data_IF_973744036628
#
_entry.id   IF_973744036628
#
_cell.length_a   1.000
_cell.length_b   1.000
_cell.length_c   1.000
_cell.angle_alpha   90.00
_cell.angle_beta   90.00
_cell.angle_gamma   90.00
#
_symmetry.space_group_name_H-M   'P 1'
#
loop_
_entity.id
_entity.type
_entity.pdbx_description
1 polymer ?
#
# COMPACT_ATOMS: atom_id res chain seq x y z
N UNK A 1 5.65 18.33 -24.36
CA UNK A 1 4.47 17.46 -24.43
C UNK A 1 4.08 16.50 -23.26
N UNK A 2 3.42 17.09 -22.73
CA UNK A 2 3.04 16.62 -21.50
C UNK A 2 1.90 16.17 -21.38
N UNK A 3 1.76 14.68 -21.53
CA UNK A 3 0.71 13.48 -21.52
C UNK A 3 -0.13 13.71 -20.60
N UNK A 4 -1.39 14.39 -20.53
CA UNK A 4 -2.53 14.43 -19.78
C UNK A 4 -2.61 12.95 -19.06
N UNK A 5 -1.96 12.89 -18.08
CA UNK A 5 -2.56 12.16 -16.67
C UNK A 5 -3.83 11.42 -17.30
N UNK A 6 -4.07 9.89 -17.50
CA UNK A 6 -5.25 9.30 -17.95
C UNK A 6 -6.06 9.51 -16.94
N UNK A 7 -7.21 10.14 -16.92
CA UNK A 7 -8.43 10.08 -15.68
C UNK A 7 -9.05 8.42 -16.00
N UNK A 8 -9.58 7.78 -14.90
CA UNK A 8 -10.29 7.03 -14.95
C UNK A 8 -11.05 7.05 -13.66
N UNK A 9 -12.62 6.51 -14.34
CA UNK A 9 -13.86 7.05 -13.35
C UNK A 9 -14.48 5.25 -13.57
N UNK A 10 -14.74 5.24 -11.94
CA UNK A 10 -15.80 3.91 -12.14
C UNK A 10 -17.25 4.31 -11.15
N UNK A 11 -18.20 3.56 -11.36
CA UNK A 11 -19.45 3.48 -10.43
C UNK A 11 -19.01 2.66 -9.19
N UNK A 12 -18.95 3.15 -7.98
CA UNK A 12 -19.19 2.29 -7.14
C UNK A 12 -20.47 1.73 -6.72
N UNK A 13 -20.54 0.31 -5.89
CA UNK A 13 -21.93 -0.10 -6.09
C UNK A 13 -23.21 0.48 -5.56
N UNK A 14 -22.91 1.70 -4.91
CA UNK A 14 -23.75 2.57 -4.59
C UNK A 14 -23.94 4.07 -5.32
N UNK A 15 -23.80 3.59 -6.82
CA UNK A 15 -24.15 4.41 -8.12
C UNK A 15 -23.24 5.63 -8.00
N UNK A 16 -22.15 5.93 -6.96
CA UNK A 16 -21.11 7.11 -6.96
C UNK A 16 -19.91 6.63 -7.91
N UNK A 17 -19.79 7.81 -8.91
CA UNK A 17 -18.68 8.06 -9.70
C UNK A 17 -17.70 8.27 -8.97
N UNK A 18 -16.48 7.49 -8.41
CA UNK A 18 -14.90 7.53 -7.99
C UNK A 18 -14.34 7.71 -8.76
N UNK A 19 -13.27 8.52 -9.07
CA UNK A 19 -12.45 8.70 -9.98
C UNK A 19 -10.77 8.60 -9.39
N UNK A 20 -9.93 8.09 -10.40
CA UNK A 20 -8.70 7.90 -10.36
C UNK A 20 -7.29 8.48 -11.18
N UNK A 21 -6.44 8.78 -10.99
CA UNK A 21 -5.33 9.83 -12.03
C UNK A 21 -4.41 8.59 -11.75
N UNK A 22 -4.14 8.84 -13.10
CA UNK A 22 -2.89 7.68 -13.03
C UNK A 22 -1.27 8.54 -12.71
N UNK A 23 -0.39 7.54 -12.35
CA UNK A 23 0.68 8.13 -11.45
C UNK A 23 1.18 8.12 -12.56
N UNK A 24 2.50 9.84 -12.60
CA UNK A 24 3.20 9.63 -14.32
C UNK A 24 4.04 8.70 -13.67
N UNK A 25 4.48 7.89 -12.86
CA UNK A 25 5.60 6.82 -12.95
C UNK A 25 5.21 5.59 -12.50
N UNK A 26 4.76 4.91 -13.68
CA UNK A 26 4.43 3.39 -13.76
C UNK A 26 3.28 3.26 -14.10
N UNK A 27 1.94 4.25 -13.76
CA UNK A 27 0.31 4.10 -14.01
C UNK A 27 -0.32 4.02 -13.26
N UNK A 28 -0.21 3.53 -12.44
CA UNK A 28 -0.78 3.11 -10.70
C UNK A 28 -2.20 3.98 -11.06
N UNK A 29 -3.54 3.79 -10.51
CA UNK A 29 -4.71 4.65 -10.28
C UNK A 29 -4.63 5.29 -8.70
N UNK A 30 -4.37 6.70 -8.65
CA UNK A 30 -4.51 7.42 -7.72
C UNK A 30 -5.53 7.98 -7.29
N UNK A 31 -6.25 8.37 -6.08
CA UNK A 31 -7.12 9.03 -5.58
C UNK A 31 -6.77 10.35 -5.61
N UNK A 32 -7.67 11.53 -5.97
CA UNK A 32 -7.37 12.76 -6.26
C UNK A 32 -7.32 13.22 -4.72
N UNK A 33 -7.39 12.71 -3.50
CA UNK A 33 -7.08 13.23 -2.45
C UNK A 33 -5.87 12.13 -1.77
N UNK A 34 -5.76 11.04 -2.79
CA UNK A 34 -4.42 10.75 -2.14
C UNK A 34 -2.86 11.67 -2.53
N UNK A 35 -1.80 11.63 -1.99
CA UNK A 35 -0.74 12.29 -2.15
C UNK A 35 0.88 11.18 -2.39
N UNK A 36 0.63 11.08 -3.49
CA UNK A 36 1.91 10.25 -3.93
C UNK A 36 3.14 10.94 -4.48
N UNK A 37 3.84 10.51 -4.06
CA UNK A 37 5.43 11.50 -4.47
C UNK A 37 5.69 11.47 -6.03
N UNK A 38 5.98 12.21 -7.14
CA UNK A 38 6.72 11.84 -8.34
C UNK A 38 7.40 10.94 -9.02
N UNK A 39 8.52 10.32 -7.45
CA UNK A 39 9.61 10.09 -7.67
C UNK A 39 9.08 7.88 -7.42
N UNK A 40 7.75 7.91 -6.90
CA UNK A 40 7.17 7.07 -6.69
C UNK A 40 6.94 6.30 -8.04
N UNK A 41 6.70 4.80 -7.94
CA UNK A 41 6.61 3.98 -8.89
C UNK A 41 5.49 2.97 -8.42
N UNK A 42 4.36 3.54 -9.19
CA UNK A 42 3.12 2.84 -8.81
C UNK A 42 2.79 1.72 -10.02
N UNK A 43 2.65 0.59 -10.32
CA UNK A 43 2.32 -0.16 -10.54
C UNK A 43 0.63 0.16 -11.66
N UNK A 44 0.48 -0.28 -12.75
CA UNK A 44 -0.21 0.62 -13.63
C UNK A 44 -2.11 -0.17 -13.37
N UNK A 45 -1.83 -1.45 -12.53
CA UNK A 45 -2.93 -2.00 -12.08
C UNK A 45 -3.04 -2.39 -10.32
N UNK A 46 -2.08 -1.37 -9.71
CA UNK A 46 -2.21 -1.15 -8.18
C UNK A 46 -3.14 0.32 -8.10
N UNK A 47 -3.80 0.01 -6.94
CA UNK A 47 -4.82 1.33 -6.12
C UNK A 47 -4.25 1.90 -5.38
N UNK A 48 -4.35 3.48 -5.21
CA UNK A 48 -3.59 4.28 -4.12
C UNK A 48 -4.81 5.12 -3.71
N UNK A 49 -5.57 4.88 -2.81
CA UNK A 49 -6.62 5.37 -1.96
C UNK A 49 -6.50 6.74 -1.30
N UNK A 50 -8.34 7.31 -1.05
CA UNK A 50 -8.24 8.83 -0.73
C UNK A 50 -7.22 8.60 0.75
N UNK A 51 -6.87 9.44 1.34
CA UNK A 51 -6.32 9.97 2.47
C UNK A 51 -4.41 9.20 2.50
N UNK A 52 -4.39 8.31 1.60
CA UNK A 52 -2.97 7.47 1.57
C UNK A 52 -1.92 8.38 1.36
N UNK A 53 -1.00 8.18 1.93
CA UNK A 53 0.69 9.19 1.71
C UNK A 53 1.29 8.17 1.17
N UNK A 54 2.53 8.39 0.08
CA UNK A 54 3.68 7.74 -0.66
C UNK A 54 4.28 8.31 -1.09
N UNK A 55 5.62 7.83 -0.07
CA UNK A 55 6.96 8.87 0.20
C UNK A 55 7.52 8.31 -1.55
N UNK A 56 8.75 9.21 -2.07
CA UNK A 56 9.57 9.34 -2.98
C UNK A 56 10.19 7.85 -3.20
N UNK A 57 10.90 7.79 -4.23
CA UNK A 57 11.43 6.51 -4.44
C UNK A 57 10.95 4.65 -3.87
N UNK A 58 9.70 4.77 -3.44
CA UNK A 58 8.56 3.74 -3.48
C UNK A 58 8.51 2.68 -4.46
N UNK A 59 8.21 1.90 -4.14
CA UNK A 59 7.38 0.65 -5.25
C UNK A 59 6.22 0.50 -4.51
N UNK A 60 5.30 0.17 -5.33
CA UNK A 60 4.11 -0.48 -5.23
C UNK A 60 3.90 -1.30 -6.51
N UNK A 61 4.03 -2.70 -5.81
CA UNK A 61 4.06 -3.77 -7.16
C UNK A 61 2.34 -4.14 -7.95
N UNK A 62 2.24 -4.44 -9.02
CA UNK A 62 0.92 -5.09 -9.79
C UNK A 62 0.20 -5.42 -8.44
N UNK A 63 -1.22 -5.32 -8.87
CA UNK A 63 -2.73 -5.66 -7.93
C UNK A 63 -2.37 -5.22 -6.07
N UNK A 64 -1.22 -4.71 -6.10
CA UNK A 64 -0.90 -4.07 -4.86
C UNK A 64 -2.23 -2.96 -4.58
N UNK A 65 -3.26 -2.80 -3.13
CA UNK A 65 -4.13 -2.05 -2.64
C UNK A 65 -3.07 -1.18 -1.58
N UNK A 66 -3.02 0.02 -1.49
CA UNK A 66 -2.89 0.79 -0.26
C UNK A 66 -4.07 1.76 0.08
N UNK A 67 -4.57 1.01 0.72
CA UNK A 67 -5.76 1.70 1.39
C UNK A 67 -6.54 3.17 2.33
N UNK A 68 -7.60 3.48 2.34
CA UNK A 68 -7.72 4.76 2.90
C UNK A 68 -6.80 5.38 3.69
N UNK A 69 -6.30 6.05 4.25
CA UNK A 69 -5.81 6.69 4.86
C UNK A 69 -4.01 6.41 5.23
N UNK A 70 -3.75 4.92 4.40
CA UNK A 70 -2.45 4.50 4.44
C UNK A 70 -1.23 5.48 4.42
N UNK A 71 0.10 5.25 5.46
CA UNK A 71 1.25 5.96 5.25
C UNK A 71 2.10 5.17 4.91
N UNK A 72 2.82 5.49 3.45
CA UNK A 72 4.11 4.58 3.29
C UNK A 72 5.33 5.81 3.17
N UNK A 73 6.06 4.80 3.95
CA UNK A 73 7.15 5.75 4.05
C UNK A 73 8.07 6.02 2.46
N UNK A 74 9.48 6.45 2.73
CA UNK A 74 10.37 6.64 1.36
C UNK A 74 11.02 5.41 1.41
N UNK A 75 11.45 5.08 0.15
CA UNK A 75 12.32 3.75 -0.51
C UNK A 75 11.71 2.62 0.23
N UNK A 76 10.16 2.86 -0.07
CA UNK A 76 9.75 1.30 0.73
C UNK A 76 9.33 0.23 -0.60
N UNK A 77 9.73 -1.02 -0.13
CA UNK A 77 9.27 -1.85 -1.40
C UNK A 77 8.00 -2.99 -0.66
N UNK A 78 7.05 -2.27 -1.80
CA UNK A 78 5.78 -3.24 -1.68
C UNK A 78 5.93 -4.07 -3.22
N UNK A 79 5.89 -5.69 -2.67
CA UNK A 79 5.41 -6.63 -3.77
C UNK A 79 4.42 -6.56 -4.68
N UNK A 80 3.91 -7.32 -5.36
CA UNK A 80 2.57 -7.68 -6.18
C UNK A 80 1.39 -8.23 -5.76
N UNK A 81 0.36 -8.04 -5.27
CA UNK A 81 -0.85 -8.17 -5.06
C UNK A 81 -1.14 -8.32 -3.09
N UNK A 82 -0.27 -7.09 -2.72
CA UNK A 82 -0.26 -6.70 -1.00
C UNK A 82 -1.77 -6.13 -1.13
N UNK A 83 -2.10 -6.25 0.20
CA UNK A 83 -3.04 -5.12 0.58
C UNK A 83 -2.41 -4.72 1.96
N UNK A 84 -2.41 -3.30 1.65
CA UNK A 84 -2.18 -2.47 3.04
C UNK A 84 -3.44 -2.09 3.73
N UNK A 85 -4.14 -2.87 4.77
CA UNK A 85 -5.13 -1.80 5.18
C UNK A 85 -5.27 -0.65 6.11
N UNK A 86 -6.76 -0.42 5.95
CA UNK A 86 -6.80 0.93 6.21
C UNK A 86 -6.01 1.47 7.77
N UNK A 87 -5.44 2.96 7.77
CA UNK A 87 -4.68 3.70 8.79
C UNK A 87 -3.45 2.97 8.94
N UNK A 88 -2.76 1.64 8.21
CA UNK A 88 -1.55 1.58 8.38
C UNK A 88 -0.30 2.00 8.00
N UNK A 89 0.34 2.19 9.25
CA UNK A 89 1.60 2.94 8.67
C UNK A 89 2.98 1.96 8.26
N UNK A 90 3.82 2.77 7.22
CA UNK A 90 4.81 1.67 7.13
C UNK A 90 5.93 2.66 6.66
N UNK A 91 7.21 2.20 7.98
CA UNK A 91 8.47 2.88 7.80
C UNK A 91 9.04 2.96 6.08
N UNK A 92 10.18 4.01 6.49
CA UNK A 92 11.32 4.25 5.22
C UNK A 92 12.22 2.99 5.13
N UNK A 93 12.00 2.62 4.13
CA UNK A 93 13.23 1.74 3.87
C UNK A 93 12.52 -0.01 4.00
N UNK A 94 11.25 -0.23 4.84
CA UNK A 94 10.27 -1.16 4.70
C UNK A 94 10.57 -2.27 3.41
N UNK A 95 10.23 -3.59 3.67
CA UNK A 95 9.57 -4.29 2.48
C UNK A 95 8.58 -5.07 3.09
N UNK A 96 7.48 -5.11 2.18
CA UNK A 96 6.11 -5.97 1.99
C UNK A 96 6.24 -7.17 0.79
N UNK A 97 6.47 -8.58 1.48
CA UNK A 97 6.68 -9.09 0.40
C UNK A 97 4.89 -9.23 -0.66
N UNK A 98 5.37 -10.31 -1.55
CA UNK A 98 4.27 -9.91 -2.97
C UNK A 98 2.97 -10.80 -1.84
N UNK A 99 1.57 -11.21 -2.07
CA UNK A 99 0.75 -11.94 -1.54
C UNK A 99 1.04 -11.59 -0.19
N UNK A 100 1.23 -10.43 0.67
CA UNK A 100 1.22 -10.41 2.05
C UNK A 100 -0.28 -9.44 2.00
N UNK A 101 -0.80 -9.92 3.24
CA UNK A 101 -2.05 -9.23 3.56
C UNK A 101 -1.46 -8.57 5.13
N UNK A 102 -1.84 -7.38 4.85
CA UNK A 102 -1.47 -6.28 6.29
C UNK A 102 -3.00 -5.44 6.53
N UNK A 103 -3.40 -6.15 7.89
CA UNK A 103 -4.47 -6.17 8.39
C UNK A 103 -4.54 -4.08 8.91
N UNK A 104 -5.68 -4.30 9.36
CA UNK A 104 -6.13 -2.32 9.44
C UNK A 104 -5.08 -1.90 11.05
N UNK A 105 -4.45 -0.52 10.70
CA UNK A 105 -3.51 0.50 11.57
C UNK A 105 -2.74 -0.73 12.10
N UNK A 106 -1.87 -1.23 11.16
CA UNK A 106 -0.55 -1.51 11.26
C UNK A 106 0.21 -0.58 11.25
N UNK A 107 1.06 -1.13 12.48
CA UNK A 107 2.47 -0.74 12.36
C UNK A 107 3.64 -0.97 11.67
N UNK A 108 4.36 -1.01 10.98
CA UNK A 108 5.74 -1.50 9.93
C UNK A 108 7.22 -0.44 10.22
N UNK A 109 7.94 -1.10 10.93
CA UNK A 109 8.86 -0.29 11.64
C UNK A 109 9.90 0.05 10.68
N UNK A 110 10.63 1.24 10.35
CA UNK A 110 11.79 1.41 9.15
C UNK A 110 12.54 0.32 9.24
N UNK A 111 12.85 -0.24 7.96
CA UNK A 111 13.65 -1.27 7.44
C UNK A 111 12.87 -2.76 7.89
N UNK A 112 11.52 -2.73 8.45
CA UNK A 112 11.52 -3.84 8.91
C UNK A 112 11.01 -4.52 7.70
N UNK A 113 10.62 -6.31 7.72
CA UNK A 113 10.41 -7.15 6.49
C UNK A 113 8.75 -7.76 7.13
N UNK A 114 7.89 -7.75 6.18
CA UNK A 114 7.26 -8.79 6.38
C UNK A 114 7.38 -9.62 4.82
N UNK A 115 7.53 -10.82 5.22
CA UNK A 115 7.62 -11.85 4.30
C UNK A 115 6.71 -12.09 3.26
N UNK A 116 6.60 -12.62 1.98
CA UNK A 116 5.19 -13.03 1.00
C UNK A 116 4.62 -14.05 1.92
N UNK A 117 3.12 -13.94 1.37
CA UNK A 117 2.21 -14.71 1.82
C UNK A 117 1.78 -14.47 3.63
N UNK A 118 2.37 -13.59 4.06
CA UNK A 118 2.55 -13.26 5.03
C UNK A 118 1.15 -12.69 5.35
N UNK A 119 0.31 -12.79 7.05
CA UNK A 119 -1.18 -12.04 7.23
C UNK A 119 -0.52 -11.76 8.09
N UNK A 120 -0.41 -10.25 8.14
CA UNK A 120 -0.27 -9.36 9.82
C UNK A 120 -1.34 -8.82 10.02
N UNK A 121 -1.80 -9.63 11.69
CA UNK A 121 -3.15 -8.67 12.02
C UNK A 121 -3.25 -7.11 12.54
N UNK A 122 -4.82 -7.17 12.23
CA UNK A 122 -4.72 -5.58 12.73
C UNK A 122 -4.22 -4.87 13.97
N UNK A 123 -3.79 -4.19 13.92
CA UNK A 123 -3.20 -3.19 14.80
C UNK A 123 -1.66 -4.23 15.91
N UNK A 124 -0.80 -4.58 14.39
CA UNK A 124 -0.37 -5.53 15.03
C UNK A 124 1.00 -4.35 14.81
N UNK A 125 2.34 -4.47 15.63
CA UNK A 125 3.52 -4.01 15.41
C UNK A 125 4.37 -5.03 14.58
N UNK A 126 5.07 -4.59 13.85
CA UNK A 126 5.91 -5.49 12.78
C UNK A 126 7.34 -4.94 12.98
N UNK A 127 8.70 -5.54 13.70
CA UNK A 127 9.63 -5.07 14.28
C UNK A 127 11.20 -5.73 14.00
N UNK A 128 12.01 -5.02 13.26
CA UNK A 128 13.03 -5.82 12.86
C UNK A 128 12.59 -6.24 11.68
N UNK A 129 14.11 -7.03 10.61
CA UNK A 129 14.52 -6.98 9.14
C UNK A 129 14.23 -8.74 9.49
N UNK A 130 13.97 -9.46 10.20
CA UNK A 130 13.46 -11.08 9.86
C UNK A 130 11.72 -11.53 10.51
N UNK A 131 11.15 -11.46 9.13
CA UNK A 131 10.27 -12.29 8.87
C UNK A 131 8.97 -12.60 10.42
N UNK A 132 7.75 -11.74 10.54
CA UNK A 132 6.87 -11.84 11.46
C UNK A 132 6.29 -13.22 11.11
N UNK A 133 7.01 -14.24 11.96
CA UNK A 133 6.12 -15.85 11.53
C UNK A 133 5.06 -15.55 12.15
N UNK A 134 3.97 -14.85 11.96
CA UNK A 134 2.43 -15.27 12.52
C UNK A 134 2.63 -15.66 14.22
N UNK A 135 2.19 -14.42 15.08
CA UNK A 135 1.59 -14.41 16.04
C UNK A 135 0.26 -14.77 15.47
N UNK A 136 -0.13 -16.06 15.65
CA UNK A 136 -1.46 -17.15 14.96
C UNK A 136 -1.81 -17.72 16.12
N UNK A 137 -2.23 -17.49 17.22
CA UNK A 137 -3.18 -18.20 18.16
C UNK A 137 -2.46 -19.02 19.19
N UNK A 138 -1.83 -19.13 19.90
CA UNK A 138 -2.29 -19.80 21.41
C UNK A 138 -3.25 -18.90 22.24
N UNK A 139 -4.90 -19.44 22.84
CA UNK A 139 -5.28 -18.74 23.67
C UNK A 139 -6.53 -18.91 23.19
N UNK A 140 -7.12 -20.40 23.24
CA UNK A 140 -8.72 -19.86 23.56
C UNK A 140 -8.63 -21.93 24.62
N UNK A 141 -9.29 -21.47 25.70
CA UNK A 141 -9.49 -22.44 26.33
C UNK A 141 -10.39 -23.22 25.65
#
# INVERSE_FOLDING_TARGET
MVRKAGRVEFEDDSGRVVRYDRHPNGGGLVSPRAVVDPDASIAPTAYVEEGAHVGRRTTVGEGSWVDQGVSVGVGVRVGGNVHLGPGTWVGDHARIGSRAKVGAGVVVEPGAHVGPDTLVPDGALVTGGRDARTAGRRDAA
#
